data_IF_050885022464
#
_entry.id   IF_050885022464
#
_cell.length_a   1.000
_cell.length_b   1.000
_cell.length_c   1.000
_cell.angle_alpha   90.00
_cell.angle_beta   90.00
_cell.angle_gamma   90.00
#
_symmetry.space_group_name_H-M   'P 1'
#
loop_
_entity.id
_entity.type
_entity.pdbx_description
1 polymer ?
#
# COMPACT_ATOMS: atom_id res chain seq x y z
N UNK A 1 9.58 13.01 12.28
CA UNK A 1 9.19 11.62 12.58
C UNK A 1 8.55 10.86 11.29
N UNK A 2 8.93 9.23 10.68
CA UNK A 2 8.70 8.69 9.20
C UNK A 2 7.18 8.51 9.47
N UNK A 3 6.03 9.06 8.77
CA UNK A 3 4.94 8.73 8.33
C UNK A 3 4.73 7.69 7.30
N UNK A 4 3.55 7.00 8.02
CA UNK A 4 3.28 5.25 7.03
C UNK A 4 1.73 5.20 6.67
N UNK A 5 1.81 5.00 4.96
CA UNK A 5 0.81 5.06 4.56
C UNK A 5 0.76 3.83 3.96
N UNK A 6 -0.67 3.30 4.23
CA UNK A 6 -1.29 2.03 3.67
C UNK A 6 -2.35 2.88 2.42
N UNK A 7 -1.76 2.93 0.90
CA UNK A 7 -2.56 3.49 -0.02
C UNK A 7 -3.36 2.30 -0.94
N UNK A 8 -4.36 2.53 -1.07
CA UNK A 8 -5.68 1.90 -1.51
C UNK A 8 -6.95 2.60 -2.98
N UNK A 9 -7.33 1.89 -3.51
CA UNK A 9 -8.93 2.69 -3.91
C UNK A 9 -9.38 3.30 -3.60
N UNK A 10 -10.18 4.26 -3.55
CA UNK A 10 -11.22 5.14 -2.72
C UNK A 10 -12.53 4.07 -3.04
N UNK A 11 -12.68 2.99 -3.79
CA UNK A 11 -13.90 2.34 -3.91
C UNK A 11 -13.97 1.31 -2.88
N UNK A 12 -12.45 0.60 -2.43
CA UNK A 12 -12.16 -0.08 -1.24
C UNK A 12 -11.84 0.76 0.28
N UNK A 13 -11.77 1.54 0.18
CA UNK A 13 -11.47 2.83 1.28
C UNK A 13 -12.33 2.52 2.54
N UNK A 14 -13.90 2.93 2.12
CA UNK A 14 -14.69 2.43 3.55
C UNK A 14 -14.33 1.05 3.34
N UNK A 15 -14.91 -0.28 2.93
CA UNK A 15 -14.75 -1.63 2.85
C UNK A 15 -13.38 -1.85 4.15
N UNK A 16 -12.49 -1.27 4.19
CA UNK A 16 -10.82 -1.44 4.94
C UNK A 16 -11.81 -0.75 5.86
N UNK A 17 -12.22 -0.07 6.27
CA UNK A 17 -12.78 1.00 7.31
C UNK A 17 -13.42 -0.06 8.33
N UNK A 18 -14.88 -0.30 7.41
CA UNK A 18 -15.48 -1.10 8.23
C UNK A 18 -15.21 -2.61 9.05
N UNK A 19 -14.55 -3.16 8.04
CA UNK A 19 -13.56 -4.40 8.85
C UNK A 19 -12.67 -4.24 9.66
N UNK A 20 -12.32 -2.90 9.90
CA UNK A 20 -10.98 -2.30 11.27
C UNK A 20 -9.45 -2.84 10.89
N UNK A 21 -9.16 -3.28 9.37
CA UNK A 21 -8.33 -3.88 9.94
C UNK A 21 -7.54 -3.57 8.10
N UNK A 22 -6.14 -3.28 8.11
CA UNK A 22 -5.19 -3.39 6.84
C UNK A 22 -5.22 -4.62 6.36
N UNK A 23 -6.08 -5.89 5.88
CA UNK A 23 -5.26 -6.85 5.77
C UNK A 23 -3.95 -7.45 4.92
N UNK A 24 -3.49 -8.92 5.01
CA UNK A 24 -2.63 -9.16 4.42
C UNK A 24 -3.26 -9.60 3.07
N UNK A 25 -1.85 -9.01 2.50
CA UNK A 25 -1.60 -9.28 0.69
C UNK A 25 -1.18 -10.39 0.24
N UNK A 26 -2.59 -11.25 0.36
CA UNK A 26 -2.33 -13.10 -0.08
C UNK A 26 -2.22 -13.21 -1.36
N UNK A 27 -2.73 -11.99 -2.40
CA UNK A 27 -2.32 -12.45 -3.58
C UNK A 27 -1.18 -11.98 -4.19
N UNK A 28 -0.17 -12.11 -3.48
CA UNK A 28 1.26 -11.51 -3.80
C UNK A 28 2.36 -12.64 -3.19
N UNK A 29 1.58 -13.74 -2.73
CA UNK A 29 2.42 -14.35 -2.05
C UNK A 29 2.81 -15.83 -3.07
N UNK A 30 3.80 -15.65 -3.24
CA UNK A 30 3.69 -16.94 -4.78
C UNK A 30 4.46 -18.15 -4.36
N UNK A 31 4.93 -18.64 -2.70
CA UNK A 31 5.84 -19.71 -2.58
C UNK A 31 5.12 -20.28 -0.96
N UNK A 32 4.82 -21.45 -0.96
CA UNK A 32 4.10 -22.19 0.00
C UNK A 32 4.52 -21.67 1.79
N UNK A 33 6.12 -21.27 1.66
CA UNK A 33 5.95 -20.86 2.80
C UNK A 33 6.21 -19.16 3.14
N UNK A 34 6.22 -18.35 1.85
CA UNK A 34 5.96 -17.05 1.86
C UNK A 34 4.62 -16.62 2.99
N UNK A 35 5.36 -15.71 3.51
CA UNK A 35 3.98 -15.04 4.45
C UNK A 35 3.19 -13.86 3.91
N UNK A 36 1.97 -13.22 3.95
CA UNK A 36 1.65 -12.16 2.86
C UNK A 36 2.19 -10.55 4.19
N UNK A 37 1.89 -9.88 3.59
CA UNK A 37 2.59 -8.69 4.15
C UNK A 37 1.31 -7.93 4.10
N UNK A 38 0.83 -7.10 5.46
CA UNK A 38 0.02 -5.58 5.32
C UNK A 38 1.27 -4.70 5.01
N UNK A 39 1.08 -4.02 3.74
CA UNK A 39 1.98 -3.05 3.16
C UNK A 39 1.44 -1.35 3.45
N UNK A 40 2.52 -1.01 3.62
CA UNK A 40 2.62 0.66 4.12
C UNK A 40 3.50 1.37 2.68
N UNK A 41 3.89 2.23 2.85
CA UNK A 41 5.00 2.82 2.28
C UNK A 41 5.09 4.58 3.18
N UNK A 42 6.33 5.16 3.08
CA UNK A 42 6.58 6.19 3.18
C UNK A 42 7.06 7.34 2.77
N UNK A 43 6.59 7.21 1.50
CA UNK A 43 6.12 8.15 -0.04
C UNK A 43 5.34 8.72 0.60
N UNK A 44 5.03 10.13 0.46
CA UNK A 44 4.21 11.13 0.83
C UNK A 44 3.00 11.26 -0.25
N UNK A 45 3.45 11.42 -1.53
CA UNK A 45 2.66 11.66 -2.61
C UNK A 45 1.58 10.31 -3.10
N UNK A 46 2.55 9.46 -3.46
CA UNK A 46 1.91 8.31 -3.88
C UNK A 46 3.05 6.91 -4.02
N UNK A 47 2.51 5.51 -4.12
CA UNK A 47 3.35 4.63 -4.24
C UNK A 47 3.08 4.17 -5.08
N UNK A 48 4.16 4.38 -6.50
CA UNK A 48 3.57 3.68 -7.75
C UNK A 48 3.62 2.39 -7.88
N UNK A 49 3.37 1.63 -6.98
CA UNK A 49 3.25 0.26 -6.84
C UNK A 49 2.13 -0.24 -6.27
N UNK A 50 1.37 0.72 -6.13
CA UNK A 50 -0.23 0.70 -5.66
C UNK A 50 -1.27 0.58 -6.65
N UNK A 51 -0.65 1.65 -7.86
CA UNK A 51 -1.56 1.58 -9.16
C UNK A 51 -1.77 0.49 -9.41
N UNK A 52 -3.03 0.54 -10.13
CA UNK A 52 -3.67 -0.86 -10.33
C UNK A 52 -3.34 -1.14 -12.15
N UNK A 53 -3.63 -2.25 -12.62
CA UNK A 53 -3.27 -3.16 -13.82
C UNK A 53 -4.73 -2.40 -14.46
N UNK A 54 -5.02 -1.87 -15.78
CA UNK A 54 -5.81 -2.14 -16.83
C UNK A 54 -5.06 -3.15 -18.08
N UNK A 55 -6.37 -3.11 -18.91
CA UNK A 55 -6.34 -3.69 -20.18
C UNK A 55 -6.56 -2.75 -21.22
N UNK A 56 -5.44 -2.09 -21.93
CA UNK A 56 -6.23 -1.51 -23.30
C UNK A 56 -5.50 -2.36 -24.29
N UNK A 57 -6.06 -2.33 -25.38
CA UNK A 57 -5.77 -3.26 -26.60
C UNK A 57 -5.25 -4.31 -26.47
N UNK A 58 -5.95 -5.03 -25.14
CA UNK A 58 -5.62 -6.57 -24.93
C UNK A 58 -4.26 -6.50 -24.04
N UNK A 59 -3.27 -5.86 -24.42
CA UNK A 59 -2.32 -5.32 -23.20
C UNK A 59 -2.20 -5.02 -21.27
N UNK A 60 -1.92 -5.60 -21.19
CA UNK A 60 -1.95 -5.76 -19.55
C UNK A 60 -1.19 -4.86 -19.44
N UNK A 61 -1.38 -3.41 -18.72
CA UNK A 61 -0.30 -2.91 -18.02
C UNK A 61 -0.40 -1.80 -16.98
N UNK A 62 0.49 -0.95 -16.43
CA UNK A 62 -0.33 -0.09 -15.12
C UNK A 62 -1.25 1.00 -15.59
N UNK A 63 -2.70 1.02 -14.80
CA UNK A 63 -2.83 2.75 -15.12
C UNK A 63 -1.47 3.77 -14.57
N UNK A 64 -1.77 4.56 -15.47
CA UNK A 64 -0.87 6.12 -15.02
C UNK A 64 -1.71 6.63 -13.65
N UNK A 65 -1.20 7.30 -13.04
CA UNK A 65 -1.50 7.78 -11.69
C UNK A 65 -3.00 8.61 -12.11
N UNK A 66 -3.48 9.55 -13.16
CA UNK A 66 -4.51 10.37 -13.89
C UNK A 66 -5.54 8.88 -13.43
N UNK A 67 -5.15 8.06 -14.25
CA UNK A 67 -6.23 6.87 -14.77
C UNK A 67 -6.83 6.25 -13.49
N UNK A 68 -5.84 6.11 -12.63
CA UNK A 68 -6.37 5.81 -11.00
C UNK A 68 -7.12 6.32 -10.36
N UNK A 69 -6.58 7.80 -10.45
CA UNK A 69 -7.61 8.72 -9.88
C UNK A 69 -8.86 8.88 -10.51
N UNK A 70 -9.27 8.90 -11.56
CA UNK A 70 -10.38 9.09 -12.57
C UNK A 70 -11.09 7.93 -12.32
N UNK A 71 -10.65 6.32 -12.62
CA UNK A 71 -11.26 5.60 -13.05
C UNK A 71 -11.53 4.85 -11.26
N UNK A 72 -10.58 5.00 -10.25
CA UNK A 72 -10.92 3.88 -8.94
C UNK A 72 -10.87 4.96 -7.85
N UNK A 73 -10.26 6.32 -8.44
CA UNK A 73 -9.88 6.99 -6.97
C UNK A 73 -8.59 6.71 -6.32
N UNK A 74 -7.67 7.50 -5.48
CA UNK A 74 -6.75 7.45 -4.92
C UNK A 74 -7.12 7.95 -3.88
N UNK A 75 -7.14 7.14 -2.59
CA UNK A 75 -6.90 6.77 -1.01
C UNK A 75 -5.63 6.46 -0.36
N UNK A 76 -5.79 6.61 0.71
CA UNK A 76 -4.85 6.24 1.76
C UNK A 76 -4.95 6.30 3.52
N UNK A 77 -4.37 5.51 3.78
CA UNK A 77 -4.96 5.31 5.66
C UNK A 77 -3.57 5.87 5.73
N UNK A 78 -3.20 6.71 6.87
CA UNK A 78 -2.30 7.05 7.87
C UNK A 78 -1.94 6.61 8.89
N UNK A 79 -1.47 5.46 9.06
CA UNK A 79 -0.78 4.38 10.81
C UNK A 79 0.37 5.05 11.57
N UNK A 80 0.38 4.95 12.74
CA UNK A 80 1.03 4.91 13.58
C UNK A 80 2.21 3.91 13.08
N UNK A 81 3.71 4.42 13.95
CA UNK A 81 5.05 3.24 13.64
C UNK A 81 4.46 2.29 15.04
N UNK A 82 4.11 1.20 14.13
CA UNK A 82 4.28 0.18 15.03
C UNK A 82 4.91 -1.09 15.11
N UNK A 83 6.09 -0.60 14.74
CA UNK A 83 7.33 -1.39 14.29
C UNK A 83 7.80 -2.54 12.82
N UNK A 84 7.04 -1.06 11.97
CA UNK A 84 7.55 -2.03 10.47
C UNK A 84 8.73 -2.07 10.29
N UNK A 85 9.20 -3.50 9.40
CA UNK A 85 10.23 -3.78 8.56
C UNK A 85 10.01 -3.36 7.47
N UNK A 86 10.95 -2.95 7.31
CA UNK A 86 11.40 -2.12 5.50
C UNK A 86 12.07 -3.29 4.90
N UNK A 87 11.99 -3.36 3.77
CA UNK A 87 11.91 -4.01 2.59
C UNK A 87 12.98 -4.80 2.66
N UNK A 88 14.46 -4.59 3.15
CA UNK A 88 15.46 -5.44 3.38
C UNK A 88 15.75 -6.20 4.00
N UNK A 89 14.53 -6.24 5.02
CA UNK A 89 14.90 -6.93 6.29
C UNK A 89 13.73 -7.79 5.65
N UNK A 90 12.28 -7.46 5.38
CA UNK A 90 11.02 -8.08 5.23
C UNK A 90 10.95 -9.41 4.09
N UNK A 91 11.93 -8.98 2.83
CA UNK A 91 11.79 -10.26 2.21
C UNK A 91 12.36 -11.10 2.67
N UNK A 92 13.50 -11.25 3.58
CA UNK A 92 13.71 -12.36 4.09
C UNK A 92 12.54 -13.11 5.49
N UNK A 93 12.30 -12.34 6.52
CA UNK A 93 11.23 -12.37 7.48
C UNK A 93 9.95 -13.30 6.71
N UNK A 94 9.42 -12.53 5.93
CA UNK A 94 8.50 -12.86 5.33
C UNK A 94 8.74 -14.57 4.62
N UNK A 95 9.84 -14.87 3.90
CA UNK A 95 10.50 -15.98 3.76
C UNK A 95 10.03 -15.78 2.17
N UNK A 96 9.84 -14.70 1.20
CA UNK A 96 10.10 -14.17 0.07
C UNK A 96 10.99 -15.51 -1.02
N UNK A 97 9.95 -15.11 -2.16
CA UNK A 97 11.63 -16.37 -3.22
C UNK A 97 12.15 -14.99 -3.50
N UNK A 98 13.50 -14.97 -3.69
CA UNK A 98 15.02 -13.73 -3.45
C UNK A 98 14.11 -13.41 -5.08
N UNK A 99 14.48 -14.41 -6.10
CA UNK A 99 14.47 -14.02 -7.67
C UNK A 99 13.25 -13.22 -7.60
N UNK A 100 11.71 -13.50 -7.28
CA UNK A 100 10.47 -12.74 -7.21
C UNK A 100 10.66 -11.67 -6.57
N UNK A 101 11.49 -11.42 -5.02
CA UNK A 101 11.95 -9.94 -4.84
C UNK A 101 12.68 -8.93 -4.93
N UNK A 102 13.41 -9.67 -5.92
CA UNK A 102 14.64 -8.63 -6.59
C UNK A 102 13.16 -8.42 -8.27
N UNK A 103 12.67 -8.99 -8.89
CA UNK A 103 11.83 -8.70 -9.94
C UNK A 103 11.09 -7.78 -9.47
N UNK A 104 10.32 -8.02 -7.84
CA UNK A 104 9.35 -6.60 -7.51
C UNK A 104 10.23 -5.52 -7.48
N UNK A 105 11.29 -5.37 -6.71
CA UNK A 105 12.12 -3.88 -6.84
C UNK A 105 12.60 -3.77 -8.33
N UNK A 106 12.62 -4.11 -9.36
CA UNK A 106 12.96 -4.20 -10.76
C UNK A 106 11.35 -3.55 -11.27
N UNK A 107 10.26 -4.18 -10.85
CA UNK A 107 9.09 -3.33 -11.61
C UNK A 107 9.00 -1.88 -11.00
N UNK A 108 9.22 -2.17 -9.66
CA UNK A 108 8.37 -1.10 -8.64
C UNK A 108 9.49 -0.21 -9.38
N UNK A 109 10.84 -0.07 -9.65
CA UNK A 109 12.10 1.03 -10.04
C UNK A 109 11.43 1.26 -11.66
N UNK A 110 11.24 0.67 -12.35
CA UNK A 110 10.22 0.64 -13.22
C UNK A 110 9.31 1.64 -13.91
N UNK A 111 8.76 1.70 -12.54
CA UNK A 111 7.09 2.43 -11.88
C UNK A 111 7.67 3.68 -11.53
N UNK A 112 8.75 3.84 -10.88
CA UNK A 112 9.08 5.24 -10.33
C UNK A 112 9.11 4.63 -9.04
N UNK A 113 8.85 3.73 -8.16
CA UNK A 113 8.62 3.75 -6.76
C UNK A 113 10.11 3.54 -5.98
N UNK A 114 10.31 3.16 -5.19
CA UNK A 114 11.78 2.92 -4.41
C UNK A 114 11.53 2.13 -3.23
N UNK A 115 11.99 1.00 -3.48
CA UNK A 115 11.80 0.05 -2.55
C UNK A 115 12.52 0.05 -1.15
N UNK A 116 13.32 1.41 -1.21
CA UNK A 116 13.56 2.32 0.37
C UNK A 116 12.22 2.52 0.96
N UNK A 117 11.44 2.91 0.31
CA UNK A 117 10.02 3.19 0.90
C UNK A 117 9.33 2.10 1.47
N UNK A 118 9.16 1.06 0.75
CA UNK A 118 8.02 -0.01 1.06
C UNK A 118 8.72 -0.60 2.63
N UNK A 119 7.75 -0.71 3.22
CA UNK A 119 7.57 -0.91 5.02
C UNK A 119 6.39 -2.22 5.06
N UNK A 120 5.98 -2.86 5.90
CA UNK A 120 5.12 -3.82 5.97
C UNK A 120 4.98 -4.35 7.67
N UNK A 121 4.39 -5.35 7.92
CA UNK A 121 3.93 -5.84 9.11
C UNK A 121 3.49 -7.47 8.43
N UNK A 122 3.88 -9.10 9.44
CA UNK A 122 3.48 -9.48 8.95
C UNK A 122 2.27 -10.39 9.70
N UNK A 123 1.35 -9.27 10.07
CA UNK A 123 0.09 -9.61 10.91
C UNK A 123 -0.44 -8.22 10.44
N UNK A 124 -2.34 -8.04 9.98
CA UNK A 124 -3.17 -7.19 10.05
C UNK A 124 -2.63 -5.83 10.80
N UNK A 125 -2.66 -4.55 10.01
CA UNK A 125 -2.83 -3.52 10.78
C UNK A 125 -4.25 -2.56 11.40
N UNK A 126 -4.40 -3.14 12.94
CA UNK A 126 -5.70 -2.93 13.16
C UNK A 126 -5.85 -1.51 13.00
N UNK A 127 -7.46 -1.21 13.04
CA UNK A 127 -8.10 0.83 13.01
C UNK A 127 -7.54 1.61 14.23
N UNK A 128 -6.87 0.30 15.51
CA UNK A 128 -6.11 1.27 16.68
C UNK A 128 -5.25 2.06 16.29
N UNK A 129 -4.75 1.69 15.18
CA UNK A 129 -3.36 1.82 15.29
C UNK A 129 -3.57 3.19 13.82
N UNK A 130 -4.58 3.19 13.12
CA UNK A 130 -4.86 4.01 12.47
C UNK A 130 -4.69 5.49 12.84
N UNK A 131 -4.06 6.64 11.66
CA UNK A 131 -4.49 8.39 12.51
C UNK A 131 -6.06 8.72 11.93
N UNK A 132 -5.63 8.87 10.16
CA UNK A 132 -6.63 9.62 9.19
C UNK A 132 -6.70 8.94 8.07
N UNK A 133 -7.52 8.58 7.22
CA UNK A 133 -7.87 8.40 6.24
C UNK A 133 -7.98 9.49 5.21
N UNK A 134 -7.52 9.82 4.02
CA UNK A 134 -7.62 10.70 2.92
C UNK A 134 -7.62 10.18 1.38
N UNK A 135 -8.73 10.94 0.79
CA UNK A 135 -8.75 10.50 -0.62
C UNK A 135 -7.79 11.88 -1.53
N UNK A 136 -7.34 12.09 -2.58
CA UNK A 136 -6.85 12.56 -3.82
C UNK A 136 -7.75 13.63 -3.96
N UNK A 137 -7.95 14.49 -4.34
CA UNK A 137 -8.82 15.66 -5.30
C UNK A 137 -8.71 17.20 -5.18
N UNK A 138 -8.76 17.40 -6.23
CA UNK A 138 -8.32 18.99 -6.54
C UNK A 138 -6.81 19.27 -6.19
N UNK A 139 -5.56 17.94 -6.70
CA UNK A 139 -4.03 17.69 -6.28
C UNK A 139 -3.88 17.43 -5.10
N UNK A 140 -4.76 17.43 -4.33
CA UNK A 140 -4.35 17.95 -2.53
C UNK A 140 -5.14 16.45 -1.72
N UNK A 141 -4.79 16.40 -0.67
CA UNK A 141 -4.89 15.05 -0.09
C UNK A 141 -6.11 15.81 0.92
N UNK A 142 -7.84 15.52 0.95
CA UNK A 142 -8.34 15.75 1.67
C UNK A 142 -9.16 14.93 2.65
N UNK A 143 -8.88 15.33 4.16
CA UNK A 143 -9.71 14.32 5.17
C UNK A 143 -10.98 13.89 5.09
N UNK A 144 -11.18 12.52 4.32
CA UNK A 144 -11.87 11.06 4.25
C UNK A 144 -12.56 11.11 6.49
N UNK A 145 -11.65 10.57 6.84
CA UNK A 145 -12.18 10.02 7.98
C UNK A 145 -10.91 10.48 9.15
N UNK A 146 -10.68 11.17 10.33
CA UNK A 146 -9.90 10.93 11.28
C UNK A 146 -10.69 9.87 12.80
N UNK A 147 -9.20 8.93 12.63
CA UNK A 147 -9.49 8.28 14.23
C UNK A 147 -8.74 7.99 15.23
N UNK A 148 -7.88 9.22 15.65
CA UNK A 148 -7.80 9.90 16.58
C UNK A 148 -8.71 9.56 17.87
N UNK A 149 -8.49 9.16 18.65
CA UNK A 149 -9.42 9.36 20.01
C UNK A 149 -9.20 10.80 20.37
N UNK A 150 -10.60 11.32 20.45
CA UNK A 150 -10.51 12.91 21.00
C UNK A 150 -10.53 12.01 22.63
N UNK A 151 -9.65 12.51 23.22
CA UNK A 151 -9.23 12.36 24.26
C UNK A 151 -10.73 13.53 25.19
#
# INVERSE_FOLDING_TARGET
MKKFFHYTTELKLQEIIDSGVIKLATKSTFHKKEKPVAWVSINPIWENTATKMTVKDGIIQNMTFQEQLEQLGCARIQVENVGFEGWRKLKHTAKMNMDIASRMELVGAKCGASSGEWFGLLFPIKKQYWIKAEVFRNDEWVLYENFEKMN
#
